data_IF_486903856826
#
_entry.id   IF_486903856826
#
_cell.length_a   1.000
_cell.length_b   1.000
_cell.length_c   1.000
_cell.angle_alpha   90.00
_cell.angle_beta   90.00
_cell.angle_gamma   90.00
#
_symmetry.space_group_name_H-M   'P 1'
#
loop_
_entity.id
_entity.type
_entity.pdbx_description
1 polymer ?
#
# COMPACT_ATOMS: atom_id res chain seq x y z
N UNK A 1 0.95 36.12 53.37
CA UNK A 1 1.29 35.96 52.14
C UNK A 1 1.41 34.37 51.29
N UNK A 2 0.03 34.05 51.24
CA UNK A 2 0.18 32.46 50.58
C UNK A 2 -0.16 32.35 49.22
N UNK A 3 1.32 31.69 48.69
CA UNK A 3 0.98 31.64 47.22
C UNK A 3 0.44 30.36 46.97
N UNK A 4 -0.84 30.20 46.11
CA UNK A 4 -1.50 29.60 45.50
C UNK A 4 -1.10 28.75 44.51
N UNK A 5 -0.98 27.22 44.35
CA UNK A 5 -0.24 26.55 43.49
C UNK A 5 -1.47 26.31 42.46
N UNK A 6 -1.52 26.55 41.49
CA UNK A 6 -2.41 26.29 40.32
C UNK A 6 -2.03 24.56 39.54
N UNK A 7 -2.37 23.72 40.16
CA UNK A 7 -1.89 22.39 39.30
C UNK A 7 -2.92 22.64 38.00
N UNK A 8 -2.03 22.91 36.62
CA UNK A 8 -2.45 22.40 35.32
C UNK A 8 -2.65 20.87 35.16
N UNK A 9 -3.90 20.70 35.06
CA UNK A 9 -3.96 18.98 34.84
C UNK A 9 -3.96 18.76 32.98
N UNK A 10 -2.92 18.23 32.97
CA UNK A 10 -2.24 17.73 31.77
C UNK A 10 -3.39 16.64 31.56
N UNK A 11 -4.60 17.23 30.58
CA UNK A 11 -5.38 16.25 29.44
C UNK A 11 -4.77 15.64 28.61
N UNK A 12 -4.32 14.57 28.36
CA UNK A 12 -4.08 13.58 27.96
C UNK A 12 -5.05 12.81 27.10
N UNK A 13 -5.43 13.25 25.90
CA UNK A 13 -6.46 12.96 24.81
C UNK A 13 -5.99 11.33 24.13
N UNK A 14 -5.78 10.59 24.94
CA UNK A 14 -5.90 9.03 24.02
C UNK A 14 -6.42 9.01 22.55
N UNK A 15 -6.48 9.54 21.50
CA UNK A 15 -6.51 9.13 20.14
C UNK A 15 -6.41 7.74 20.34
N UNK A 16 -7.35 6.97 19.65
CA UNK A 16 -7.56 5.88 19.47
C UNK A 16 -7.11 6.13 18.16
N UNK A 17 -5.55 5.36 17.89
CA UNK A 17 -4.77 5.21 16.75
C UNK A 17 -5.28 3.89 16.51
N UNK A 18 -6.21 3.71 15.00
CA UNK A 18 -6.15 2.43 14.33
C UNK A 18 -4.82 2.68 13.70
N UNK A 19 -4.41 1.58 13.72
CA UNK A 19 -3.26 1.00 12.92
C UNK A 19 -3.90 0.80 11.99
N UNK A 20 -4.10 1.05 10.51
CA UNK A 20 -3.95 0.75 9.61
C UNK A 20 -2.68 0.24 9.16
N UNK A 21 -2.95 -1.32 8.87
CA UNK A 21 -1.69 -2.37 8.16
C UNK A 21 -1.54 -2.12 6.99
N UNK A 22 -0.93 -0.62 6.17
CA UNK A 22 -0.78 -1.07 5.11
C UNK A 22 0.38 -1.31 4.83
N UNK A 23 0.65 -2.33 4.41
CA UNK A 23 2.16 -3.17 3.34
C UNK A 23 1.90 -2.65 2.29
N UNK A 24 2.77 -1.59 2.25
CA UNK A 24 3.62 -0.88 1.03
C UNK A 24 4.49 -1.38 0.73
N UNK A 25 4.73 -2.04 -0.91
CA UNK A 25 5.91 -2.85 -1.18
C UNK A 25 7.35 -1.95 -1.63
N UNK A 26 7.45 -0.24 -1.26
CA UNK A 26 8.35 0.88 -1.39
C UNK A 26 8.69 1.26 0.05
N UNK A 27 9.72 1.43 -0.08
CA UNK A 27 10.01 2.09 1.87
C UNK A 27 9.88 3.41 1.50
N UNK A 28 9.61 4.20 2.34
CA UNK A 28 9.29 6.21 2.52
C UNK A 28 10.92 6.50 2.22
N UNK A 29 11.38 7.00 1.49
CA UNK A 29 12.33 7.53 1.33
C UNK A 29 12.67 9.20 1.50
N UNK A 30 13.97 9.59 2.03
CA UNK A 30 13.91 10.65 2.98
C UNK A 30 15.58 11.29 2.02
N UNK A 31 15.62 12.11 1.31
CA UNK A 31 16.94 12.10 0.56
C UNK A 31 17.62 13.38 1.43
N UNK A 32 19.06 13.64 1.51
CA UNK A 32 19.33 14.31 2.43
C UNK A 32 19.27 16.50 1.86
N UNK A 33 18.75 16.44 0.49
CA UNK A 33 17.89 17.31 0.13
C UNK A 33 16.79 18.05 0.90
N UNK A 34 16.38 17.39 1.98
CA UNK A 34 14.58 18.10 2.00
C UNK A 34 13.56 17.70 1.17
N UNK A 35 13.86 16.02 0.53
CA UNK A 35 12.93 15.64 -0.55
C UNK A 35 12.08 14.07 0.02
N UNK A 36 11.20 14.41 0.62
CA UNK A 36 10.07 13.32 1.60
C UNK A 36 9.54 12.58 0.01
N UNK A 37 9.75 11.29 -0.59
CA UNK A 37 9.22 10.25 -1.18
C UNK A 37 8.16 9.80 -0.65
N UNK A 38 6.85 9.64 -0.49
CA UNK A 38 5.99 8.09 0.00
C UNK A 38 5.14 7.70 -1.19
N UNK A 39 5.26 6.51 -1.09
CA UNK A 39 5.06 5.57 -1.97
C UNK A 39 3.89 5.25 -2.46
N UNK A 40 3.11 5.51 -1.46
CA UNK A 40 1.44 4.79 -1.07
C UNK A 40 0.83 6.04 -0.22
N UNK A 41 -0.22 6.10 -1.14
CA UNK A 41 -1.04 7.15 -0.26
C UNK A 41 -2.62 6.70 -0.28
N UNK A 42 -3.44 5.98 0.96
CA UNK A 42 -4.82 5.86 0.34
C UNK A 42 -5.63 6.69 1.25
N UNK A 43 -6.69 6.16 0.96
CA UNK A 43 -7.87 6.52 1.84
C UNK A 43 -9.07 5.41 2.46
N UNK A 44 -9.50 5.81 3.13
CA UNK A 44 -10.28 4.66 3.69
C UNK A 44 -11.46 4.02 2.68
N UNK A 45 -11.15 2.69 2.10
CA UNK A 45 -11.88 2.21 0.74
C UNK A 45 -11.11 2.58 -0.08
N UNK A 46 -10.42 3.14 -0.09
CA UNK A 46 -9.24 3.44 -1.66
C UNK A 46 -8.11 3.56 -1.73
N UNK A 47 -7.60 2.03 -0.55
CA UNK A 47 -5.63 2.45 -0.41
C UNK A 47 -4.86 2.42 -1.97
N UNK A 48 -4.31 3.31 -1.98
CA UNK A 48 -3.39 3.52 -3.54
C UNK A 48 -4.07 4.45 -4.21
N UNK A 49 -4.64 5.09 -3.96
CA UNK A 49 -5.27 6.24 -4.75
C UNK A 49 -4.20 6.95 -5.38
N UNK A 50 -3.48 6.97 -4.45
CA UNK A 50 -1.98 8.18 -5.10
C UNK A 50 -0.37 7.33 -4.68
N UNK A 51 -0.04 7.87 -5.57
CA UNK A 51 1.46 6.65 -5.45
C UNK A 51 2.56 7.68 -5.86
N UNK A 52 3.62 7.53 -5.28
CA UNK A 52 5.10 8.05 -5.34
C UNK A 52 5.01 9.72 -5.10
N UNK A 53 3.86 9.96 -4.28
CA UNK A 53 4.14 11.49 -3.80
C UNK A 53 5.25 12.27 -2.98
N UNK A 54 5.68 12.96 -3.87
CA UNK A 54 6.93 13.69 -3.46
C UNK A 54 6.97 15.35 -2.67
N UNK A 55 7.34 15.27 -2.02
CA UNK A 55 7.24 16.61 -1.11
C UNK A 55 8.41 17.60 -0.90
N UNK A 56 9.02 18.44 -0.58
CA UNK A 56 9.71 19.11 -0.60
C UNK A 56 9.67 20.27 0.37
N UNK A 57 11.11 20.35 1.04
CA UNK A 57 11.09 21.13 2.36
C UNK A 57 11.62 22.38 2.05
N UNK A 58 12.01 23.39 2.31
CA UNK A 58 12.70 24.43 2.22
C UNK A 58 13.82 24.47 3.22
N UNK A 59 14.80 24.72 3.33
CA UNK A 59 15.72 24.80 4.34
C UNK A 59 15.73 25.73 5.94
N UNK A 60 14.85 27.02 5.59
CA UNK A 60 14.40 27.80 6.54
C UNK A 60 13.02 27.74 6.75
N UNK A 61 12.27 26.72 6.22
CA UNK A 61 10.69 26.48 6.53
C UNK A 61 10.76 25.30 6.94
N UNK A 62 9.75 24.94 7.86
CA UNK A 62 8.98 23.97 8.54
C UNK A 62 7.59 23.84 7.64
N UNK A 63 7.69 23.75 6.69
CA UNK A 63 6.51 23.39 5.84
C UNK A 63 7.13 23.11 4.78
N UNK A 64 6.01 21.74 3.93
CA UNK A 64 6.34 20.28 3.10
C UNK A 64 5.20 21.45 1.71
N UNK A 65 6.15 20.99 0.93
CA UNK A 65 4.98 21.39 -0.34
C UNK A 65 5.39 20.14 -1.42
N UNK A 66 4.04 20.08 -1.46
CA UNK A 66 3.98 18.85 -2.60
C UNK A 66 4.26 19.14 -3.91
N UNK A 67 5.22 18.12 -4.61
CA UNK A 67 5.91 18.66 -5.76
C UNK A 67 5.45 17.82 -7.06
N UNK A 68 4.95 16.50 -6.95
CA UNK A 68 4.24 15.64 -7.64
C UNK A 68 3.64 14.35 -7.16
N UNK A 69 3.01 13.70 -7.76
CA UNK A 69 2.15 12.66 -7.27
C UNK A 69 1.46 12.09 -8.42
N UNK A 70 1.41 10.50 -8.26
CA UNK A 70 1.24 10.12 -9.69
C UNK A 70 -0.59 9.33 -9.11
N UNK A 71 -1.42 9.24 -9.83
CA UNK A 71 -2.64 8.37 -9.70
C UNK A 71 -2.38 6.75 -9.81
N UNK A 72 -2.78 6.15 -8.69
CA UNK A 72 -2.68 4.97 -8.94
C UNK A 72 -3.65 4.48 -10.40
N UNK A 73 -3.38 3.64 -10.76
CA UNK A 73 -3.93 2.59 -11.91
C UNK A 73 -4.46 1.08 -11.60
N UNK A 74 -5.37 0.87 -11.12
CA UNK A 74 -5.84 -0.54 -10.95
C UNK A 74 -5.13 -2.09 -12.08
N UNK A 75 -4.77 -2.68 -11.82
CA UNK A 75 -5.04 -3.58 -13.25
C UNK A 75 -5.50 -4.51 -13.14
N UNK A 76 -6.41 -4.23 -14.10
CA UNK A 76 -8.11 -5.09 -14.09
C UNK A 76 -8.18 -6.21 -14.87
N UNK A 77 -7.15 -6.84 -15.17
CA UNK A 77 -6.72 -7.99 -15.75
C UNK A 77 -6.27 -9.45 -14.94
N UNK A 78 -6.29 -8.73 -13.71
CA UNK A 78 -6.19 -9.86 -12.61
C UNK A 78 -7.23 -11.09 -12.97
N UNK A 79 -6.78 -12.33 -12.96
CA UNK A 79 -7.91 -13.72 -13.29
C UNK A 79 -7.17 -14.96 -12.60
N UNK A 80 -6.21 -15.05 -11.68
CA UNK A 80 -6.03 -16.05 -11.08
C UNK A 80 -5.07 -15.51 -9.34
N UNK A 81 -5.72 -16.41 -8.53
CA UNK A 81 -4.96 -16.07 -7.08
C UNK A 81 -4.64 -17.53 -6.51
N UNK A 82 -3.62 -17.58 -6.28
CA UNK A 82 -3.52 -18.84 -5.29
C UNK A 82 -2.51 -18.32 -4.06
N UNK A 83 -2.97 -18.77 -3.25
CA UNK A 83 -2.96 -18.84 -1.82
C UNK A 83 -1.77 -19.61 -0.92
N UNK A 84 -0.71 -19.29 -0.64
CA UNK A 84 0.48 -20.43 -0.11
C UNK A 84 0.47 -19.64 1.08
N UNK A 85 0.80 -20.91 2.12
CA UNK A 85 0.61 -20.72 3.51
C UNK A 85 1.91 -21.37 3.93
N UNK A 86 2.52 -21.06 4.84
CA UNK A 86 3.92 -21.81 5.02
C UNK A 86 3.38 -22.57 5.92
N UNK A 87 4.31 -23.74 6.41
CA UNK A 87 4.49 -24.93 7.58
C UNK A 87 5.32 -24.27 8.17
N UNK A 88 5.76 -23.38 8.64
CA UNK A 88 7.02 -22.73 9.72
C UNK A 88 6.45 -21.80 10.59
N UNK A 89 6.80 -22.04 11.49
CA UNK A 89 6.25 -20.67 12.40
C UNK A 89 7.45 -19.78 12.61
N UNK A 90 7.08 -18.60 12.85
CA UNK A 90 5.62 -18.20 12.71
C UNK A 90 5.15 -18.10 11.44
N UNK A 91 3.81 -18.59 11.15
CA UNK A 91 3.01 -18.89 9.75
C UNK A 91 3.07 -17.50 8.99
N UNK A 92 3.45 -18.06 7.81
CA UNK A 92 2.96 -16.43 6.92
C UNK A 92 2.03 -17.28 5.42
N UNK A 93 1.66 -16.19 5.06
CA UNK A 93 0.77 -15.89 3.89
C UNK A 93 1.11 -15.21 3.15
N UNK A 94 1.12 -15.60 1.62
CA UNK A 94 1.57 -15.17 0.55
C UNK A 94 0.26 -15.49 -0.47
N UNK A 95 -0.11 -14.02 -1.38
CA UNK A 95 -1.22 -14.14 -2.39
C UNK A 95 0.06 -14.29 -3.84
N UNK A 96 0.13 -15.40 -4.45
CA UNK A 96 0.07 -15.45 -5.67
C UNK A 96 -0.59 -14.94 -6.77
N UNK A 97 -0.52 -13.89 -6.85
CA UNK A 97 -1.67 -13.37 -8.37
C UNK A 97 -1.13 -13.17 -9.57
N UNK A 98 -2.03 -13.45 -10.12
CA UNK A 98 -1.35 -13.53 -11.49
C UNK A 98 -2.57 -12.88 -12.92
N UNK A 99 -2.25 -12.62 -14.38
CA UNK A 99 -2.89 -12.34 -14.91
C UNK A 99 -2.09 -11.48 -16.17
N UNK A 100 -2.95 -10.69 -16.70
CA UNK A 100 -2.39 -10.76 -18.07
C UNK A 100 -2.26 -8.98 -18.47
N UNK A 101 -1.22 -8.12 -19.00
CA UNK A 101 -0.85 -7.21 -19.01
C UNK A 101 -0.59 -6.73 -20.46
N UNK A 102 -0.16 -5.76 -20.79
CA UNK A 102 0.18 -5.23 -22.06
C UNK A 102 2.39 -5.42 -21.75
N UNK A 103 2.57 -6.27 -23.14
CA UNK A 103 4.22 -5.64 -23.15
C UNK A 103 5.03 -4.48 -22.35
N UNK A 104 4.15 -3.58 -22.22
CA UNK A 104 4.91 -2.09 -22.44
C UNK A 104 4.34 -1.45 -21.10
N UNK A 105 3.82 -2.27 -20.24
CA UNK A 105 3.67 -1.72 -19.09
C UNK A 105 4.10 -2.96 -17.64
N UNK A 106 4.22 -2.62 -16.71
CA UNK A 106 4.61 -3.33 -15.15
C UNK A 106 3.73 -3.12 -14.20
N UNK A 107 4.15 -4.08 -13.47
CA UNK A 107 3.04 -4.34 -11.92
C UNK A 107 4.29 -3.76 -11.25
N UNK A 108 3.40 -2.20 -10.99
CA UNK A 108 4.19 -1.74 -9.85
C UNK A 108 3.65 -1.83 -8.55
N UNK A 109 3.35 -1.29 -7.25
CA UNK A 109 2.79 -1.03 -6.05
C UNK A 109 1.57 -2.07 -5.95
N UNK A 110 1.35 -2.42 -5.04
CA UNK A 110 0.73 -3.46 -4.37
C UNK A 110 0.06 -2.66 -3.07
N UNK A 111 -0.95 -2.73 -2.43
CA UNK A 111 -1.59 -2.55 -1.14
C UNK A 111 -2.63 -3.56 -0.55
N UNK A 112 -2.80 -3.25 0.96
CA UNK A 112 -3.32 -4.51 1.57
C UNK A 112 -4.08 -3.63 2.30
N UNK A 113 -5.39 -3.85 2.32
CA UNK A 113 -6.36 -3.51 3.72
C UNK A 113 -7.03 -4.80 4.77
N UNK A 114 -7.12 -4.29 5.32
CA UNK A 114 -7.39 -5.53 6.40
C UNK A 114 -8.45 -5.15 7.14
N UNK A 115 -9.93 -5.23 7.08
CA UNK A 115 -10.85 -5.20 8.05
C UNK A 115 -11.55 -5.99 8.54
N UNK A 116 -11.77 -6.60 9.46
CA UNK A 116 -11.69 -7.47 10.33
C UNK A 116 -11.13 -8.98 9.84
N UNK A 117 -12.08 -9.87 9.31
CA UNK A 117 -11.52 -11.19 9.06
C UNK A 117 -11.55 -11.28 6.86
N UNK A 118 -11.44 -9.33 6.70
CA UNK A 118 -11.04 -9.84 5.10
C UNK A 118 -9.95 -8.88 4.92
N UNK A 119 -9.33 -9.27 3.62
CA UNK A 119 -7.88 -8.84 3.26
C UNK A 119 -8.67 -8.45 1.74
N UNK A 120 -8.70 -6.68 1.79
CA UNK A 120 -8.60 -6.37 0.45
C UNK A 120 -7.43 -5.84 -0.37
N UNK A 121 -7.02 -6.69 -1.45
CA UNK A 121 -5.90 -6.24 -2.48
C UNK A 121 -5.54 -5.43 -3.21
N UNK A 122 -5.28 -4.68 -3.54
CA UNK A 122 -5.06 -3.78 -4.68
C UNK A 122 -3.53 -3.65 -5.51
N UNK A 123 -3.36 -4.16 -6.62
CA UNK A 123 -2.20 -4.27 -7.46
C UNK A 123 -2.37 -2.72 -8.08
N UNK A 124 -1.23 -2.36 -8.82
CA UNK A 124 -1.00 -1.36 -9.65
C UNK A 124 -0.30 -1.56 -10.93
N UNK A 125 -0.68 -0.59 -11.95
CA UNK A 125 0.57 -0.60 -13.19
C UNK A 125 1.51 0.54 -12.44
N UNK A 126 2.53 0.11 -12.39
CA UNK A 126 3.70 0.91 -12.49
C UNK A 126 3.54 2.62 -13.17
N UNK A 127 3.21 3.67 -12.40
CA UNK A 127 2.57 4.76 -12.99
C UNK A 127 4.34 5.35 -13.86
N UNK A 128 5.75 4.81 -14.24
CA UNK A 128 6.06 5.02 -15.04
C UNK A 128 6.40 4.75 -16.05
N UNK A 129 5.19 3.52 -16.31
CA UNK A 129 5.33 2.39 -17.27
C UNK A 129 3.67 2.82 -18.03
N UNK A 130 3.34 3.75 -17.49
CA UNK A 130 1.89 4.01 -18.22
C UNK A 130 2.32 5.48 -19.01
N UNK A 131 3.20 6.20 -18.86
CA UNK A 131 3.66 7.01 -19.71
C UNK A 131 5.13 6.85 -20.67
N UNK A 132 5.31 6.04 -21.26
CA UNK A 132 6.76 5.44 -21.92
C UNK A 132 7.14 6.61 -22.87
N UNK A 133 7.77 6.80 -23.17
CA UNK A 133 8.80 8.05 -23.60
C UNK A 133 8.94 7.48 -24.99
N UNK A 134 8.16 7.64 -26.02
CA UNK A 134 7.88 7.34 -27.80
C UNK A 134 8.17 6.53 -27.72
N UNK A 135 8.20 5.34 -27.18
CA UNK A 135 8.76 3.92 -27.79
C UNK A 135 7.42 3.22 -28.46
N UNK A 136 7.44 3.09 -29.72
CA UNK A 136 6.62 2.30 -30.09
C UNK A 136 6.09 0.44 -29.76
N UNK A 137 5.27 0.60 -28.65
CA UNK A 137 4.33 -0.22 -28.16
C UNK A 137 4.01 -1.29 -29.00
N UNK A 138 4.58 -2.93 -28.99
CA UNK A 138 3.52 -3.89 -29.48
C UNK A 138 2.57 -4.05 -28.80
N UNK A 139 1.17 -4.47 -29.40
CA UNK A 139 0.27 -4.75 -28.47
C UNK A 139 -0.06 -5.87 -27.73
N UNK A 140 1.32 -6.77 -27.99
CA UNK A 140 1.41 -7.85 -27.00
C UNK A 140 1.23 -7.99 -25.58
N UNK A 141 0.14 -8.98 -25.52
CA UNK A 141 -0.41 -9.21 -23.98
C UNK A 141 0.66 -10.38 -23.43
N UNK A 142 1.15 -10.40 -22.37
CA UNK A 142 2.32 -10.91 -21.51
C UNK A 142 1.49 -11.24 -19.75
N UNK A 143 1.67 -12.48 -19.38
CA UNK A 143 1.61 -12.95 -18.06
C UNK A 143 2.41 -12.50 -17.63
N UNK A 144 1.35 -11.87 -16.45
CA UNK A 144 2.90 -11.11 -15.35
C UNK A 144 1.86 -12.38 -13.63
N UNK A 145 2.89 -12.58 -13.13
CA UNK A 145 2.72 -12.90 -11.77
C UNK A 145 3.54 -12.29 -10.69
N UNK A 146 2.56 -12.18 -9.38
CA UNK A 146 3.04 -11.16 -8.21
C UNK A 146 2.95 -11.55 -6.94
N UNK A 147 4.07 -11.83 -6.32
CA UNK A 147 3.62 -12.54 -5.01
C UNK A 147 3.58 -11.10 -4.05
N UNK A 148 2.69 -11.38 -2.87
CA UNK A 148 2.33 -10.63 -1.79
C UNK A 148 2.26 -11.17 -1.05
N UNK A 149 3.38 -10.73 0.20
CA UNK A 149 2.73 -11.42 1.84
C UNK A 149 1.69 -10.29 2.39
N UNK A 150 0.89 -11.42 3.00
CA UNK A 150 0.24 -11.08 3.51
C UNK A 150 0.10 -10.79 5.33
N UNK A 151 -0.38 -9.31 5.81
CA UNK A 151 -0.10 -8.71 7.21
C UNK A 151 -0.80 -10.09 8.25
N UNK A 152 -0.40 -11.00 8.57
CA UNK A 152 -0.97 -12.57 9.32
C UNK A 152 -0.58 -12.14 10.60
N UNK A 153 0.59 -11.26 11.19
CA UNK A 153 1.27 -11.44 12.31
C UNK A 153 0.29 -11.34 13.20
N UNK A 154 -0.40 -11.84 14.50
CA UNK A 154 -1.26 -11.71 15.39
C UNK A 154 -2.30 -11.65 15.39
N UNK A 155 -2.89 -11.99 13.96
CA UNK A 155 -3.79 -12.76 13.73
C UNK A 155 -4.53 -14.02 14.64
N UNK A 156 -6.08 -13.96 15.20
CA UNK A 156 -6.16 -15.04 15.68
C UNK A 156 -6.59 -16.25 14.74
N UNK A 157 -6.38 -17.14 15.25
CA UNK A 157 -7.08 -18.00 14.32
C UNK A 157 -8.58 -18.16 13.92
N UNK A 158 -8.64 -18.81 12.56
CA UNK A 158 -10.19 -18.43 12.08
C UNK A 158 -10.48 -18.14 10.90
N UNK A 159 -11.48 -18.14 9.99
CA UNK A 159 -10.95 -17.83 8.70
C UNK A 159 -10.89 -16.29 8.00
N UNK A 160 -10.15 -16.31 7.04
CA UNK A 160 -9.49 -15.19 6.25
C UNK A 160 -10.30 -15.01 4.97
N UNK A 161 -11.04 -13.99 4.56
CA UNK A 161 -11.52 -13.95 3.14
C UNK A 161 -10.52 -12.92 2.38
N UNK A 162 -9.81 -13.27 1.26
CA UNK A 162 -9.06 -12.34 0.51
C UNK A 162 -9.91 -12.02 -1.11
N UNK A 163 -9.82 -10.78 -1.31
CA UNK A 163 -10.27 -10.36 -2.51
C UNK A 163 -9.08 -9.39 -3.19
N UNK A 164 -8.60 -9.56 -4.42
CA UNK A 164 -7.86 -8.86 -5.40
C UNK A 164 -8.46 -7.87 -6.99
N UNK A 165 -7.89 -7.05 -6.63
CA UNK A 165 -8.31 -5.73 -7.62
C UNK A 165 -10.43 -6.13 -7.46
N UNK A 166 -11.08 -6.18 -6.69
CA UNK A 166 -12.66 -6.73 -6.88
C UNK A 166 -12.57 -8.02 -7.97
N UNK A 167 -11.83 -8.78 -8.32
CA UNK A 167 -11.80 -9.68 -9.59
C UNK A 167 -11.65 -10.97 -8.81
N UNK A 168 -11.01 -11.48 -8.50
CA UNK A 168 -10.39 -12.64 -7.93
C UNK A 168 -10.46 -12.83 -6.04
N UNK A 169 -11.01 -13.80 -5.61
CA UNK A 169 -11.33 -14.30 -4.64
C UNK A 169 -11.20 -15.51 -3.85
N UNK A 170 -10.63 -15.56 -2.46
CA UNK A 170 -10.12 -16.86 -2.24
C UNK A 170 -10.16 -16.76 -0.82
N UNK A 171 -9.31 -18.00 0.51
CA UNK A 171 -10.00 -17.84 1.56
C UNK A 171 -8.96 -18.84 2.27
N UNK A 172 -8.23 -18.68 3.24
CA UNK A 172 -7.75 -19.41 4.17
C UNK A 172 -7.88 -19.47 5.84
N UNK A 173 -7.35 -20.29 6.40
CA UNK A 173 -7.86 -20.48 7.83
C UNK A 173 -6.57 -21.03 8.93
#
# INVERSE_FOLDING_TARGET
TAMKSQLIGLFVVLIPQTLFSQTATTELSFDQKYTLTIPFIGFEGEPGKFLNATLRSEESELSWSLVSVDEGQLINTVDALEIIKTTERPVQVFLKVSGWISSCVEVGAYAVDKEDSAFKVFVYFDPESLSPPEISCTADSVVFSKTIPLPVFELAAGDYKVSVNNKVNGSFS
#
